data_IF_743603356943
#
_entry.id   IF_743603356943
#
_cell.length_a   1.000
_cell.length_b   1.000
_cell.length_c   1.000
_cell.angle_alpha   90.00
_cell.angle_beta   90.00
_cell.angle_gamma   90.00
#
_symmetry.space_group_name_H-M   'P 1'
#
loop_
_entity.id
_entity.type
_entity.pdbx_description
1 polymer ?
#
# COMPACT_ATOMS: atom_id res chain seq x y z
N UNK A 1 4.77 -20.35 -33.16
CA UNK A 1 5.04 -21.16 -33.20
C UNK A 1 6.50 -22.17 -33.46
N UNK A 2 7.32 -21.46 -34.63
CA UNK A 2 8.37 -22.34 -34.93
C UNK A 2 9.24 -22.59 -33.33
N UNK A 3 9.27 -21.81 -32.16
CA UNK A 3 10.49 -22.41 -31.30
C UNK A 3 9.55 -23.14 -30.32
N UNK A 4 8.13 -23.04 -30.33
CA UNK A 4 7.64 -24.67 -29.58
C UNK A 4 7.68 -25.82 -30.76
N UNK A 5 7.47 -26.10 -31.68
CA UNK A 5 7.89 -27.02 -32.54
C UNK A 5 9.47 -27.81 -32.39
N UNK A 6 9.95 -26.74 -32.36
CA UNK A 6 11.59 -26.95 -32.03
C UNK A 6 11.85 -27.27 -30.94
N UNK A 7 11.10 -26.71 -29.63
CA UNK A 7 10.89 -27.55 -28.09
C UNK A 7 10.61 -28.73 -28.07
N UNK A 8 9.37 -29.13 -28.72
CA UNK A 8 8.69 -30.13 -28.63
C UNK A 8 9.71 -31.63 -29.39
N UNK A 9 10.12 -31.33 -30.55
CA UNK A 9 10.89 -32.21 -31.76
C UNK A 9 12.16 -32.50 -31.16
N UNK A 10 12.89 -31.55 -30.29
CA UNK A 10 14.41 -31.48 -30.21
C UNK A 10 14.96 -31.77 -28.56
N UNK A 11 13.30 -31.08 -27.85
CA UNK A 11 13.99 -31.68 -26.46
C UNK A 11 12.26 -32.53 -25.94
N UNK A 12 11.75 -32.46 -26.40
CA UNK A 12 10.33 -33.54 -25.90
C UNK A 12 9.86 -32.64 -25.24
N UNK A 13 9.80 -31.14 -25.19
CA UNK A 13 9.14 -30.21 -23.89
C UNK A 13 8.33 -29.53 -24.82
N UNK A 14 6.48 -29.79 -24.39
CA UNK A 14 5.52 -29.24 -24.25
C UNK A 14 5.29 -27.91 -23.44
N UNK A 15 5.02 -26.65 -24.33
CA UNK A 15 4.91 -25.55 -23.85
C UNK A 15 3.88 -24.75 -24.31
N UNK A 16 3.15 -23.91 -23.17
CA UNK A 16 1.75 -23.51 -23.08
C UNK A 16 1.43 -21.88 -23.75
N UNK A 17 1.04 -21.77 -24.78
CA UNK A 17 1.23 -20.19 -24.79
C UNK A 17 0.12 -19.57 -23.73
N UNK A 18 0.66 -18.23 -23.40
CA UNK A 18 -0.30 -17.67 -22.39
C UNK A 18 -0.23 -16.24 -23.21
N UNK A 19 -1.25 -15.63 -23.05
CA UNK A 19 -1.11 -14.08 -23.36
C UNK A 19 -0.32 -13.31 -22.46
N UNK A 20 0.30 -12.72 -22.78
CA UNK A 20 1.30 -11.16 -21.66
C UNK A 20 0.54 -10.94 -20.54
N UNK A 21 0.54 -10.56 -19.15
CA UNK A 21 -0.25 -10.00 -18.44
C UNK A 21 0.78 -8.58 -17.89
N UNK A 22 -0.05 -7.62 -18.42
CA UNK A 22 0.38 -6.08 -18.19
C UNK A 22 -0.02 -6.09 -16.24
N UNK A 23 1.17 -5.85 -15.39
CA UNK A 23 0.83 -5.68 -14.65
C UNK A 23 1.26 -3.78 -13.93
N UNK A 24 -0.89 -3.32 -14.32
CA UNK A 24 -1.21 -2.50 -13.90
C UNK A 24 -1.13 -2.12 -12.81
N UNK A 25 -1.28 -0.85 -12.38
CA UNK A 25 -0.47 0.34 -11.46
C UNK A 25 -2.11 1.17 -11.04
N UNK A 26 -1.65 1.70 -9.20
CA UNK A 26 -3.15 2.55 -9.03
C UNK A 26 -2.45 3.28 -8.93
N UNK A 27 -3.08 4.77 -8.82
CA UNK A 27 -2.17 6.30 -7.93
C UNK A 27 -3.24 7.00 -7.73
N UNK A 28 -3.28 8.29 -7.26
CA UNK A 28 -4.37 9.06 -6.76
C UNK A 28 -3.62 10.42 -7.58
N UNK A 29 -4.64 11.30 -8.13
CA UNK A 29 -4.67 12.56 -8.67
C UNK A 29 -4.44 13.81 -7.73
N UNK A 30 -5.30 13.94 -6.75
CA UNK A 30 -5.25 14.47 -5.35
C UNK A 30 -5.15 14.45 -4.31
N UNK A 31 -4.89 15.53 -3.71
CA UNK A 31 -4.41 14.90 -2.12
C UNK A 31 -5.76 15.19 -1.39
N UNK A 32 -5.35 14.94 0.22
CA UNK A 32 -6.77 14.44 1.12
C UNK A 32 -6.51 14.44 1.78
N UNK A 33 -6.77 14.97 3.19
CA UNK A 33 -6.42 14.71 5.16
C UNK A 33 -7.68 14.27 5.45
N UNK A 34 -7.20 13.40 6.16
CA UNK A 34 -8.49 12.53 7.10
C UNK A 34 -8.14 12.00 8.31
N UNK A 35 -9.31 11.62 9.31
CA UNK A 35 -9.11 11.29 10.51
C UNK A 35 -10.06 10.12 10.64
N UNK A 36 -9.45 9.29 11.41
CA UNK A 36 -9.38 7.85 11.72
C UNK A 36 -9.06 7.20 13.10
N UNK A 37 -10.21 6.75 13.87
CA UNK A 37 -10.62 6.39 15.49
C UNK A 37 -11.36 5.45 14.73
N UNK A 38 -10.01 3.92 15.59
CA UNK A 38 -10.65 2.94 15.82
C UNK A 38 -10.30 2.80 17.59
N UNK A 39 -11.94 2.25 18.23
CA UNK A 39 -12.44 1.53 19.20
C UNK A 39 -13.11 0.70 19.55
N UNK A 40 -12.42 -0.18 19.51
CA UNK A 40 -13.31 -1.46 19.93
C UNK A 40 -12.84 -2.07 21.25
N UNK A 41 -14.12 -2.71 22.10
CA UNK A 41 -13.77 -3.00 23.48
C UNK A 41 -14.75 -4.56 23.32
N UNK A 42 -14.87 -5.60 23.13
CA UNK A 42 -15.28 -6.39 23.58
C UNK A 42 -14.94 -7.71 24.94
N UNK A 43 -14.93 -6.93 25.68
CA UNK A 43 -14.85 -7.19 26.68
C UNK A 43 -13.24 -7.05 27.61
N UNK A 44 -12.49 -6.95 27.99
CA UNK A 44 -11.12 -6.35 29.03
C UNK A 44 -10.66 -5.24 28.34
N UNK A 45 -9.33 -5.76 28.12
CA UNK A 45 -8.64 -3.99 27.41
C UNK A 45 -8.57 -3.98 26.10
N UNK A 46 -9.12 -3.21 25.61
CA UNK A 46 -9.87 -2.60 24.90
C UNK A 46 -8.53 -2.09 23.68
N UNK A 47 -8.79 -1.95 22.15
CA UNK A 47 -8.06 -1.82 21.47
C UNK A 47 -8.44 -0.05 20.97
N UNK A 48 -7.40 1.13 20.98
CA UNK A 48 -7.69 1.85 20.86
C UNK A 48 -6.51 2.45 19.80
N UNK A 49 -6.90 2.96 18.95
CA UNK A 49 -6.12 3.82 17.90
C UNK A 49 -6.67 4.51 17.30
N UNK A 50 -6.16 5.98 17.11
CA UNK A 50 -6.39 7.54 16.42
C UNK A 50 -5.31 8.24 15.80
N UNK A 51 -5.52 8.43 14.29
CA UNK A 51 -4.31 8.92 13.51
C UNK A 51 -5.23 10.09 12.58
N UNK A 52 -4.42 11.09 12.62
CA UNK A 52 -4.99 11.79 11.57
C UNK A 52 -3.86 11.92 10.46
N UNK A 53 -3.82 11.66 9.02
CA UNK A 53 -3.23 11.61 8.05
C UNK A 53 -3.26 12.44 6.83
N UNK A 54 -2.50 12.69 6.17
CA UNK A 54 -2.52 13.53 4.52
C UNK A 54 -1.86 12.53 4.05
N UNK A 55 -2.89 12.45 2.74
CA UNK A 55 -2.45 11.71 1.59
C UNK A 55 -2.11 12.24 -0.02
N UNK A 56 -1.18 12.24 -0.03
CA UNK A 56 -0.80 13.42 -1.26
C UNK A 56 -0.09 12.43 -2.56
N UNK A 57 -0.08 12.74 -3.74
CA UNK A 57 0.37 12.33 -4.88
C UNK A 57 1.54 12.69 -5.16
N UNK A 58 3.02 11.35 -5.47
CA UNK A 58 4.38 11.37 -5.38
C UNK A 58 4.30 11.64 -7.12
N UNK A 59 4.98 12.48 -7.80
CA UNK A 59 5.61 12.97 -8.88
C UNK A 59 7.13 12.33 -9.07
N UNK A 60 8.08 12.31 -8.48
CA UNK A 60 9.39 12.03 -8.22
C UNK A 60 9.54 10.46 -8.75
N UNK A 61 8.32 9.85 -9.34
CA UNK A 61 9.00 8.50 -9.29
C UNK A 61 9.01 7.27 -8.47
N UNK A 62 8.89 7.74 -7.07
CA UNK A 62 8.62 7.11 -5.84
C UNK A 62 7.77 6.59 -5.64
N UNK A 63 7.35 5.26 -5.19
CA UNK A 63 6.17 4.12 -5.05
C UNK A 63 5.54 4.51 -4.28
N UNK A 64 6.39 5.00 -2.58
CA UNK A 64 5.57 4.90 -1.60
C UNK A 64 6.44 5.94 -0.83
N UNK A 65 6.07 6.81 -0.18
CA UNK A 65 7.03 7.39 0.55
C UNK A 65 5.94 8.10 2.23
N UNK A 66 6.51 7.68 3.73
CA UNK A 66 6.05 8.36 4.67
C UNK A 66 6.78 9.09 5.16
N UNK A 67 5.89 10.36 5.91
CA UNK A 67 6.69 11.12 6.54
C UNK A 67 5.69 11.60 7.81
N UNK A 68 6.78 11.60 9.02
CA UNK A 68 5.81 11.59 10.23
C UNK A 68 6.45 13.04 10.83
N UNK A 69 5.16 14.01 10.34
CA UNK A 69 5.02 15.74 11.16
C UNK A 69 4.13 15.20 12.63
N UNK A 70 4.17 14.28 13.74
CA UNK A 70 3.81 14.60 14.81
C UNK A 70 4.47 15.50 15.87
N UNK A 71 3.56 16.26 16.49
CA UNK A 71 3.72 17.30 17.02
C UNK A 71 4.42 17.15 18.62
N UNK A 72 4.79 17.22 19.30
CA UNK A 72 4.07 16.38 21.13
C UNK A 72 4.06 15.28 21.56
N UNK A 73 4.50 14.63 20.92
CA UNK A 73 3.96 13.22 21.38
C UNK A 73 3.01 12.70 21.51
N UNK A 74 1.53 13.13 20.67
CA UNK A 74 0.44 12.97 20.68
C UNK A 74 0.09 11.29 19.76
N UNK A 75 1.08 10.46 18.87
CA UNK A 75 1.17 9.33 18.69
C UNK A 75 3.26 9.24 18.95
N UNK A 76 2.67 7.89 20.15
CA UNK A 76 4.12 7.62 20.91
C UNK A 76 4.56 7.05 19.60
N UNK A 77 6.73 6.93 19.76
CA UNK A 77 7.19 6.69 18.74
C UNK A 77 7.04 5.23 18.27
N UNK A 78 6.92 4.36 19.26
CA UNK A 78 6.85 2.93 18.88
C UNK A 78 5.83 2.57 18.26
N UNK A 79 4.52 3.19 17.90
CA UNK A 79 3.22 2.86 17.53
C UNK A 79 2.87 3.82 15.75
N UNK A 80 4.37 4.53 15.57
CA UNK A 80 4.68 5.11 13.90
C UNK A 80 5.06 3.96 13.02
N UNK A 81 5.69 3.61 13.19
CA UNK A 81 6.11 2.00 12.83
C UNK A 81 4.85 0.99 11.81
N UNK A 82 4.06 1.11 12.83
CA UNK A 82 2.66 0.30 12.96
C UNK A 82 1.51 0.66 11.78
N UNK A 83 1.45 2.42 12.03
CA UNK A 83 0.88 3.01 10.67
C UNK A 83 1.47 2.82 9.66
N UNK A 84 2.85 3.29 9.39
CA UNK A 84 3.64 3.22 8.07
C UNK A 84 2.89 1.76 7.78
N UNK A 85 3.36 0.67 8.40
CA UNK A 85 3.10 -0.21 7.81
C UNK A 85 1.67 -0.60 7.39
N UNK A 86 0.51 -0.30 7.98
CA UNK A 86 -0.76 -0.30 7.88
C UNK A 86 -1.16 0.39 6.29
N UNK A 87 -0.37 1.66 6.30
CA UNK A 87 -0.67 2.67 4.92
C UNK A 87 -0.01 1.15 3.69
N UNK A 88 1.26 1.09 3.98
CA UNK A 88 1.84 0.03 3.25
C UNK A 88 1.09 -0.94 2.65
N UNK A 89 0.60 -1.55 3.77
CA UNK A 89 -0.21 -2.95 2.86
C UNK A 89 -1.54 -2.40 2.55
N UNK A 90 -2.37 -1.10 3.00
CA UNK A 90 -3.41 -0.55 2.38
C UNK A 90 -3.32 -0.32 0.67
N UNK A 91 -1.70 0.25 0.50
CA UNK A 91 -1.37 0.62 -1.04
C UNK A 91 -1.35 -0.52 -2.05
N UNK A 92 -0.60 -1.60 -1.63
CA UNK A 92 -0.28 -2.93 -1.56
C UNK A 92 -1.03 -3.77 -2.31
N UNK A 93 -2.73 -3.23 -1.72
CA UNK A 93 -3.52 -4.43 -2.28
C UNK A 93 -4.43 -3.73 -3.29
N UNK A 94 -4.33 -2.46 -3.30
CA UNK A 94 -4.86 -1.70 -4.66
C UNK A 94 -6.55 -1.40 -3.55
N UNK A 95 -6.87 -0.17 -4.44
CA UNK A 95 -8.38 0.45 -3.68
C UNK A 95 -9.42 0.13 -4.55
N UNK A 96 -8.87 0.29 -5.79
CA UNK A 96 -10.26 0.34 -7.06
C UNK A 96 -10.34 -1.03 -7.35
N UNK A 97 -9.23 -1.73 -8.16
CA UNK A 97 -9.42 -2.42 -8.80
C UNK A 97 -8.68 -4.05 -8.70
N UNK A 98 -7.55 -3.31 -7.38
CA UNK A 98 -6.94 -4.46 -6.68
C UNK A 98 -5.60 -4.11 -7.33
N UNK A 99 -5.09 -3.55 -7.83
CA UNK A 99 -4.06 -3.30 -8.13
C UNK A 99 -2.61 -2.65 -7.31
N UNK A 100 -1.66 -2.49 -7.15
CA UNK A 100 -0.52 -2.04 -6.05
C UNK A 100 -0.81 -0.49 -6.54
N UNK A 101 -1.02 0.21 -5.82
CA UNK A 101 -0.61 1.99 -5.90
C UNK A 101 1.01 2.48 -5.62
N UNK A 102 0.93 3.13 -6.46
CA UNK A 102 2.36 3.86 -6.82
C UNK A 102 2.12 5.34 -6.01
N UNK A 103 3.35 5.96 -6.37
CA UNK A 103 3.15 7.35 -5.96
C UNK A 103 2.70 8.05 -5.20
N UNK A 104 2.35 7.82 -4.03
CA UNK A 104 1.36 8.47 -3.11
C UNK A 104 2.76 8.46 -1.89
N UNK A 105 2.28 9.45 -0.87
CA UNK A 105 3.22 10.17 0.25
C UNK A 105 1.93 9.84 1.12
N UNK A 106 2.28 9.74 2.47
CA UNK A 106 1.16 9.54 3.57
C UNK A 106 2.15 10.20 4.67
N UNK A 107 1.04 11.21 4.89
CA UNK A 107 2.24 12.62 5.98
C UNK A 107 1.46 11.74 7.42
N UNK A 108 1.93 11.29 8.51
CA UNK A 108 1.10 11.30 9.80
C UNK A 108 1.27 12.61 10.32
N UNK A 109 -0.21 13.31 10.48
CA UNK A 109 0.06 14.80 10.98
C UNK A 109 -0.35 14.82 12.51
N UNK A 110 -1.35 13.66 13.42
CA UNK A 110 -1.52 14.00 14.45
C UNK A 110 -2.49 12.44 14.78
N UNK A 111 -2.63 12.54 16.21
CA UNK A 111 -3.38 11.21 16.85
C UNK A 111 -3.43 10.95 18.14
N UNK A 112 -4.12 10.17 18.30
CA UNK A 112 -4.28 9.98 20.03
C UNK A 112 -4.43 8.44 20.01
N UNK A 113 -3.89 8.25 21.24
CA UNK A 113 -3.68 6.65 22.02
C UNK A 113 -4.30 6.17 23.11
#
# INVERSE_FOLDING_TARGET
EHILNKMDRKYGVQAKLVTPYIPYRETIKGSAETESKYKKQSGGHGQYGHVKIQVDPLYDGSEFAFVDKIFGGAVPKQYIPAVEKGAKETLDKGLIAGYPMIGVQVTLLDGSY
#
